data_IF_310511083179
#
_entry.id   IF_310511083179
#
_cell.length_a   1.000
_cell.length_b   1.000
_cell.length_c   1.000
_cell.angle_alpha   90.00
_cell.angle_beta   90.00
_cell.angle_gamma   90.00
#
_symmetry.space_group_name_H-M   'P 1'
#
loop_
_entity.id
_entity.type
_entity.pdbx_description
1 polymer ?
#
# COMPACT_ATOMS: atom_id res chain seq x y z
N UNK A 1 -0.25 -3.94 23.59
CA UNK A 1 -0.76 -4.88 22.33
C UNK A 1 -1.62 -4.94 21.44
N UNK A 2 -2.53 -4.88 21.74
CA UNK A 2 -4.35 -5.14 20.29
C UNK A 2 -4.27 -3.43 19.60
N UNK A 3 -3.41 -2.25 19.95
CA UNK A 3 -3.32 -1.05 19.03
C UNK A 3 -2.42 -1.19 18.41
N UNK A 4 -1.01 -1.79 18.71
CA UNK A 4 -0.12 -2.01 17.33
C UNK A 4 -0.40 -3.32 16.65
N UNK A 5 -1.45 -4.57 16.65
CA UNK A 5 -1.95 -5.45 15.41
C UNK A 5 -2.37 -4.62 15.03
N UNK A 6 -3.54 -3.54 15.57
CA UNK A 6 -4.80 -2.68 14.33
C UNK A 6 -3.80 -1.86 13.95
N UNK A 7 -2.95 -1.17 14.02
CA UNK A 7 -2.63 -0.30 13.27
C UNK A 7 -1.32 -0.78 11.85
N UNK A 8 -0.93 -1.97 12.80
CA UNK A 8 -0.27 -3.05 11.59
C UNK A 8 -0.97 -3.18 10.23
N UNK A 9 -2.13 -3.87 10.98
CA UNK A 9 -2.95 -4.14 9.73
C UNK A 9 -3.58 -3.32 9.18
N UNK A 10 -3.72 -2.09 9.36
CA UNK A 10 -4.37 -1.29 8.47
C UNK A 10 -2.98 -0.47 7.72
N UNK A 11 -2.00 -0.28 8.10
CA UNK A 11 -0.78 -0.04 7.39
C UNK A 11 -0.69 -1.09 6.11
N UNK A 12 -0.84 -2.62 6.60
CA UNK A 12 -0.71 -3.70 5.56
C UNK A 12 -1.94 -3.47 4.45
N UNK A 13 -3.01 -3.32 4.86
CA UNK A 13 -4.01 -3.20 4.20
C UNK A 13 -4.06 -1.93 3.18
N UNK A 14 -3.45 -0.52 3.60
CA UNK A 14 -3.20 0.27 2.84
C UNK A 14 -2.01 -0.08 1.78
N UNK A 15 -1.08 -0.46 2.28
CA UNK A 15 -0.63 -1.26 1.10
C UNK A 15 -0.52 -1.99 -0.02
N UNK A 16 -1.66 -2.63 0.61
CA UNK A 16 -2.09 -3.72 -0.48
C UNK A 16 -3.01 -3.01 -1.60
N UNK A 17 -4.08 -1.63 -0.90
CA UNK A 17 -4.78 -1.34 -1.59
C UNK A 17 -4.08 -0.59 -2.49
N UNK A 18 -2.97 0.37 -2.58
CA UNK A 18 -2.04 0.85 -3.44
C UNK A 18 -1.24 -0.53 -4.40
N UNK A 19 -0.60 -1.34 -3.65
CA UNK A 19 -0.43 -2.12 -5.01
C UNK A 19 -1.07 -2.70 -5.37
N UNK A 20 -2.22 -3.14 -5.25
CA UNK A 20 -3.67 -3.13 -6.05
C UNK A 20 -3.77 -2.43 -7.02
N UNK A 21 -4.02 -0.85 -6.83
CA UNK A 21 -4.57 -0.04 -7.48
C UNK A 21 -3.88 0.28 -8.42
N UNK A 22 -1.84 0.28 -8.11
CA UNK A 22 -0.58 0.30 -9.39
C UNK A 22 -1.16 -0.81 -10.60
N UNK A 23 -1.16 -1.70 -10.00
CA UNK A 23 -1.39 -3.05 -11.09
C UNK A 23 -2.35 -2.90 -11.79
N UNK A 24 -3.36 -2.37 -11.18
CA UNK A 24 -4.76 -2.30 -11.65
C UNK A 24 -4.60 -1.44 -12.98
N UNK A 25 -4.24 -0.37 -12.91
CA UNK A 25 -4.10 0.93 -13.89
C UNK A 25 -2.66 0.39 -14.39
N UNK A 26 -1.84 -0.02 -14.63
CA UNK A 26 -0.74 -0.56 -15.19
C UNK A 26 -1.32 -1.73 -16.40
N UNK A 27 -2.15 -2.46 -15.80
CA UNK A 27 -2.89 -3.68 -16.83
C UNK A 27 -4.02 -3.23 -17.73
N UNK A 28 -4.26 -2.17 -17.12
CA UNK A 28 -5.75 -1.68 -18.45
C UNK A 28 -5.50 -1.79 -19.65
N UNK A 29 -6.45 -2.02 -20.29
CA UNK A 29 -6.99 -1.78 -21.79
C UNK A 29 -7.03 -0.32 -21.99
N UNK A 30 -6.55 1.29 -22.41
CA UNK A 30 -6.85 1.89 -22.49
C UNK A 30 -7.76 2.35 -23.55
N UNK A 31 -7.94 1.35 -24.57
CA UNK A 31 -8.80 1.49 -25.75
C UNK A 31 -10.34 1.08 -25.01
N UNK A 32 -10.32 0.01 -24.50
CA UNK A 32 -11.22 -0.21 -24.01
C UNK A 32 -12.04 1.02 -23.08
N UNK A 33 -11.14 1.28 -22.13
CA UNK A 33 -11.90 1.89 -21.40
C UNK A 33 -12.57 3.36 -21.95
N UNK A 34 -11.64 3.85 -23.08
CA UNK A 34 -12.17 5.31 -23.50
C UNK A 34 -13.05 4.70 -24.43
N UNK A 35 -13.49 3.93 -25.17
CA UNK A 35 -15.04 3.32 -25.38
C UNK A 35 -16.09 2.99 -24.63
N UNK A 36 -15.92 2.74 -22.75
CA UNK A 36 -16.77 3.12 -22.06
C UNK A 36 -17.26 4.46 -21.86
N UNK A 37 -15.98 5.05 -21.83
CA UNK A 37 -16.66 6.24 -21.47
C UNK A 37 -17.32 7.43 -22.62
N UNK A 38 -16.84 6.98 -23.87
CA UNK A 38 -17.65 6.99 -25.39
C UNK A 38 -18.99 7.06 -25.05
N UNK A 39 -19.38 5.34 -24.48
CA UNK A 39 -20.82 5.04 -24.34
C UNK A 39 -21.42 5.94 -23.00
N UNK A 40 -21.15 6.17 -22.55
CA UNK A 40 -21.14 6.97 -20.97
C UNK A 40 -20.98 6.70 -20.24
N UNK A 41 -20.34 5.63 -19.60
CA UNK A 41 -19.98 5.54 -18.36
C UNK A 41 -19.05 6.71 -17.36
N UNK A 42 -19.69 7.02 -16.48
CA UNK A 42 -18.73 8.11 -16.04
C UNK A 42 -17.71 7.49 -14.96
N UNK A 43 -17.60 6.56 -14.32
CA UNK A 43 -16.34 5.66 -14.08
C UNK A 43 -15.13 5.81 -15.40
N UNK A 44 -15.41 5.60 -16.09
CA UNK A 44 -14.67 4.91 -17.46
C UNK A 44 -14.00 6.70 -17.90
N UNK A 45 -14.99 8.15 -17.95
CA UNK A 45 -14.25 8.98 -18.24
C UNK A 45 -13.41 9.99 -17.21
N UNK A 46 -13.65 9.78 -15.61
CA UNK A 46 -12.82 9.54 -14.67
C UNK A 46 -11.33 8.86 -14.75
N UNK A 47 -11.30 7.44 -15.40
CA UNK A 47 -10.78 6.88 -15.40
C UNK A 47 -9.37 7.04 -16.66
N UNK A 48 -10.32 7.48 -17.86
CA UNK A 48 -9.56 8.09 -19.20
C UNK A 48 -8.57 9.41 -18.54
N UNK A 49 -8.99 10.36 -18.03
CA UNK A 49 -8.34 11.50 -17.04
C UNK A 49 -7.48 10.87 -16.30
N UNK A 50 -7.34 9.98 -15.28
CA UNK A 50 -6.49 9.70 -14.85
C UNK A 50 -5.18 9.14 -15.66
N UNK A 51 -5.67 8.06 -16.58
CA UNK A 51 -4.92 7.58 -17.48
C UNK A 51 -4.28 8.42 -18.85
N UNK A 52 -4.36 9.61 -18.63
CA UNK A 52 -4.00 10.86 -19.19
C UNK A 52 -2.60 11.61 -18.62
N UNK A 53 -2.33 11.40 -17.46
CA UNK A 53 -1.36 11.54 -16.23
C UNK A 53 -0.76 10.57 -15.78
N UNK A 54 -0.81 9.30 -16.06
CA UNK A 54 -0.58 8.29 -15.13
C UNK A 54 0.62 8.44 -14.20
N UNK A 55 1.88 8.68 -14.63
CA UNK A 55 2.81 9.35 -14.14
C UNK A 55 2.70 9.74 -12.95
N UNK A 56 1.98 10.69 -12.20
CA UNK A 56 2.32 11.50 -11.32
C UNK A 56 1.40 10.91 -10.27
N UNK A 57 0.29 10.37 -10.85
CA UNK A 57 -0.67 8.94 -10.09
C UNK A 57 0.33 8.12 -9.53
N UNK A 58 0.41 7.25 -10.09
CA UNK A 58 1.57 5.91 -9.90
C UNK A 58 2.87 6.56 -9.01
N UNK A 59 3.44 7.59 -8.85
CA UNK A 59 4.56 8.23 -8.31
C UNK A 59 3.58 8.59 -6.69
N UNK A 60 2.82 9.18 -7.21
CA UNK A 60 2.02 9.18 -5.14
C UNK A 60 1.98 7.69 -4.83
N UNK A 61 1.30 6.98 -5.31
CA UNK A 61 1.04 5.28 -5.49
C UNK A 61 2.54 4.62 -4.63
N UNK A 62 3.63 4.99 -5.27
CA UNK A 62 4.52 4.09 -5.03
C UNK A 62 5.15 5.05 -3.45
N UNK A 63 5.21 5.99 -3.18
CA UNK A 63 5.40 6.59 -2.30
C UNK A 63 4.52 6.05 -0.93
N UNK A 64 3.15 6.00 -1.36
CA UNK A 64 2.57 5.36 -0.51
C UNK A 64 2.72 3.91 -0.23
N UNK A 65 3.34 3.42 -0.80
CA UNK A 65 3.65 1.99 -0.70
C UNK A 65 4.79 2.04 0.29
N UNK A 66 5.71 2.53 -0.28
CA UNK A 66 7.51 3.19 0.33
C UNK A 66 6.87 3.05 1.77
N UNK A 67 5.93 3.83 2.35
CA UNK A 67 6.44 4.62 3.22
C UNK A 67 5.16 3.43 4.07
N UNK A 68 3.84 2.94 3.63
CA UNK A 68 3.12 1.89 4.43
C UNK A 68 3.62 0.91 4.49
N UNK A 69 4.79 0.01 3.45
CA UNK A 69 5.53 -0.85 4.31
C UNK A 69 5.98 -0.50 4.77
N UNK A 70 7.87 0.93 4.72
CA UNK A 70 8.28 0.86 6.12
C UNK A 70 7.57 1.08 7.50
N UNK A 71 6.82 1.85 7.67
CA UNK A 71 5.85 1.62 8.83
C UNK A 71 5.29 0.14 9.31
N UNK A 72 4.81 -0.48 8.34
CA UNK A 72 4.51 -1.79 8.84
C UNK A 72 5.50 -2.47 9.59
N UNK A 73 6.52 -2.56 8.74
CA UNK A 73 7.96 -3.60 9.01
C UNK A 73 8.64 -3.17 10.37
N UNK A 74 8.93 -1.21 10.34
CA UNK A 74 9.20 -0.96 11.64
C UNK A 74 8.23 -1.83 12.56
N UNK A 75 6.71 -1.09 12.77
CA UNK A 75 6.10 -1.92 13.64
C UNK A 75 5.75 -3.28 14.12
N UNK A 76 6.04 -4.18 12.72
CA UNK A 76 6.29 -5.21 12.82
C UNK A 76 7.56 -5.99 13.64
N UNK A 77 8.80 -5.43 13.37
CA UNK A 77 9.99 -5.99 14.25
C UNK A 77 9.71 -5.94 15.58
N UNK A 78 9.05 -4.53 16.08
CA UNK A 78 8.62 -4.23 17.68
C UNK A 78 8.49 -4.68 18.29
N UNK A 79 6.87 -4.79 17.55
CA UNK A 79 5.50 -5.67 18.30
C UNK A 79 5.89 -7.05 18.49
N UNK A 80 6.80 -8.14 17.72
CA UNK A 80 7.06 -8.98 17.93
C UNK A 80 8.13 -10.09 18.03
N UNK A 81 8.97 -9.00 18.38
CA UNK A 81 10.76 -9.01 19.10
C UNK A 81 10.47 -9.65 20.13
N UNK A 82 9.98 -8.61 21.14
CA UNK A 82 9.81 -9.04 22.83
C UNK A 82 9.29 -10.11 23.09
N UNK A 83 8.19 -10.34 22.80
CA UNK A 83 7.30 -11.46 23.16
C UNK A 83 8.16 -12.75 23.03
N UNK A 84 8.66 -12.98 22.10
CA UNK A 84 9.28 -14.20 21.26
C UNK A 84 11.09 -14.07 22.35
N UNK A 85 11.48 -13.58 22.23
CA UNK A 85 12.39 -13.26 23.28
C UNK A 85 12.27 -13.86 24.66
N UNK A 86 11.20 -13.42 25.38
CA UNK A 86 10.64 -13.68 26.49
C UNK A 86 10.61 -15.59 26.61
N UNK A 87 9.35 -15.65 25.33
CA UNK A 87 9.62 -17.13 25.74
C UNK A 87 10.63 -17.79 25.43
N UNK A 88 11.34 -17.61 24.77
CA UNK A 88 13.13 -18.44 24.22
C UNK A 88 13.86 -18.50 24.79
N UNK A 89 14.10 -17.54 25.64
CA UNK A 89 15.21 -17.16 27.23
C UNK A 89 14.42 -17.84 27.87
N UNK A 90 13.08 -18.48 27.97
CA UNK A 90 12.85 -19.47 29.19
C UNK A 90 13.40 -20.80 29.12
N UNK A 91 14.16 -21.15 27.99
CA UNK A 91 14.48 -22.65 27.25
C UNK A 91 16.02 -22.78 28.12
N UNK A 92 17.04 -21.58 28.29
CA UNK A 92 18.32 -22.25 29.18
C UNK A 92 18.80 -22.38 28.10
N UNK A 93 19.26 -21.79 26.94
CA UNK A 93 20.17 -22.26 25.80
C UNK A 93 21.98 -21.92 26.17
N UNK A 94 22.41 -22.39 25.76
CA UNK A 94 24.28 -22.46 25.84
C UNK A 94 24.70 -21.17 24.76
N UNK A 95 24.09 -20.36 24.93
CA UNK A 95 24.21 -19.47 23.92
C UNK A 95 24.02 -17.92 24.99
N UNK A 96 24.84 -16.99 24.41
CA UNK A 96 24.92 -15.71 25.45
C UNK A 96 23.32 -15.14 25.36
N UNK A 97 22.76 -13.82 25.73
CA UNK A 97 21.25 -13.86 25.64
C UNK A 97 21.47 -12.80 24.50
N UNK A 98 22.39 -11.89 24.20
CA UNK A 98 22.33 -11.05 22.94
C UNK A 98 22.28 -11.88 21.99
N UNK A 99 23.04 -12.61 21.84
CA UNK A 99 23.53 -13.76 20.30
C UNK A 99 21.85 -14.48 20.35
N UNK A 100 21.46 -14.81 21.29
CA UNK A 100 20.09 -15.40 21.01
C UNK A 100 18.70 -14.26 20.81
N UNK A 101 18.63 -13.57 21.35
CA UNK A 101 18.24 -12.24 21.04
C UNK A 101 18.55 -11.72 19.66
N UNK A 102 19.66 -11.30 19.17
CA UNK A 102 19.83 -10.84 17.80
C UNK A 102 18.99 -12.06 16.94
N UNK A 103 19.95 -13.36 16.87
CA UNK A 103 18.92 -14.65 16.05
C UNK A 103 17.69 -14.81 15.91
N UNK A 104 17.03 -14.46 16.99
CA UNK A 104 15.54 -14.27 16.93
C UNK A 104 14.98 -13.27 16.55
N UNK A 105 15.36 -12.06 16.82
CA UNK A 105 15.03 -10.67 15.73
C UNK A 105 14.77 -11.17 14.86
N UNK A 106 16.23 -11.21 14.11
CA UNK A 106 16.40 -11.49 12.52
C UNK A 106 15.92 -12.86 11.41
N UNK A 107 15.33 -14.00 12.44
CA UNK A 107 14.50 -14.92 11.72
C UNK A 107 12.86 -14.38 11.95
N UNK A 108 12.05 -13.83 12.97
CA UNK A 108 11.14 -12.68 12.81
C UNK A 108 11.04 -11.86 12.13
N UNK A 109 12.08 -10.80 11.96
CA UNK A 109 11.85 -10.18 10.88
C UNK A 109 12.07 -10.58 9.36
N UNK A 110 12.75 -11.62 9.10
CA UNK A 110 12.59 -12.13 8.06
C UNK A 110 11.39 -12.84 7.52
N UNK A 111 10.94 -13.64 8.64
CA UNK A 111 9.13 -14.19 8.73
C UNK A 111 8.61 -13.55 8.44
N UNK A 112 8.37 -12.63 9.15
CA UNK A 112 6.78 -11.28 9.01
C UNK A 112 7.76 -10.06 7.79
N UNK A 113 8.59 -10.12 7.15
CA UNK A 113 8.71 -9.34 6.06
C UNK A 113 8.36 -10.42 5.05
N UNK A 114 8.50 -11.63 4.86
CA UNK A 114 7.78 -12.48 3.91
C UNK A 114 6.35 -11.93 3.39
N UNK A 115 5.95 -12.54 5.05
CA UNK A 115 4.35 -12.13 4.97
C UNK A 115 3.92 -10.40 5.04
N UNK A 116 4.34 -9.35 4.97
CA UNK A 116 4.46 -8.56 4.72
C UNK A 116 4.19 -8.34 3.20
N UNK A 117 5.21 -8.59 2.61
CA UNK A 117 5.79 -8.59 1.25
C UNK A 117 4.52 -9.31 0.52
N UNK A 118 3.63 -10.67 0.60
CA UNK A 118 3.50 -11.35 0.02
C UNK A 118 2.10 -10.46 0.29
N UNK A 119 1.15 -10.81 1.15
CA UNK A 119 0.03 -10.14 1.68
C UNK A 119 -0.31 -8.56 1.47
N UNK A 120 1.13 -8.03 1.61
CA UNK A 120 0.45 -6.73 1.75
C UNK A 120 1.16 -5.94 -0.16
N UNK A 121 1.64 -6.89 -0.87
CA UNK A 121 2.42 -6.06 -1.86
C UNK A 121 1.77 -7.42 -3.18
N UNK A 122 2.46 -8.45 -3.44
CA UNK A 122 2.32 -9.55 -4.54
C UNK A 122 1.04 -10.07 -4.57
N UNK A 123 0.56 -10.84 -3.62
CA UNK A 123 -0.89 -10.89 -3.52
C UNK A 123 -2.04 -10.07 -3.92
N UNK A 124 -1.66 -9.14 -3.72
CA UNK A 124 -2.83 -7.95 -4.28
C UNK A 124 -2.38 -7.77 -5.87
N UNK A 125 -1.10 -7.18 -6.24
CA UNK A 125 -1.23 -7.32 -7.84
C UNK A 125 -1.18 -8.38 -8.34
N UNK A 126 -1.06 -9.56 -7.93
CA UNK A 126 -1.80 -10.28 -8.73
C UNK A 126 -3.18 -10.78 -8.83
N UNK A 127 -3.73 -10.15 -8.13
CA UNK A 127 -5.23 -10.14 -7.98
C UNK A 127 -5.91 -8.90 -8.50
N UNK A 128 -4.76 -8.16 -9.05
CA UNK A 128 -5.53 -6.74 -9.84
C UNK A 128 -4.90 -6.78 -10.96
N UNK A 129 -3.83 -7.78 -11.43
CA UNK A 129 -3.71 -8.44 -12.64
C UNK A 129 -5.03 -9.12 -13.84
N UNK A 130 -5.37 -9.66 -12.89
CA UNK A 130 -6.89 -10.67 -13.14
C UNK A 130 -8.22 -9.69 -13.08
N UNK A 131 -8.37 -8.89 -12.29
CA UNK A 131 -9.81 -8.02 -12.10
C UNK A 131 -8.91 -6.52 -12.34
N UNK A 132 -8.25 -5.92 -13.46
CA UNK A 132 -7.76 -4.80 -13.58
C UNK A 132 -9.09 -3.94 -13.45
N UNK A 133 -9.98 -4.32 -14.41
CA UNK A 133 -11.07 -3.17 -14.62
C UNK A 133 -11.64 -2.95 -13.14
N UNK A 134 -12.25 -3.76 -12.41
CA UNK A 134 -12.98 -4.02 -10.79
C UNK A 134 -12.27 -3.06 -10.16
N UNK A 135 -11.06 -3.21 -10.26
CA UNK A 135 -9.81 -2.64 -8.97
C UNK A 135 -10.03 -1.34 -9.54
N UNK A 136 -9.73 -1.01 -10.84
CA UNK A 136 -8.81 0.35 -11.06
C UNK A 136 -10.77 1.24 -11.27
N UNK A 137 -11.96 0.69 -11.47
CA UNK A 137 -13.25 1.81 -10.86
C UNK A 137 -13.18 1.64 -9.46
N UNK A 138 -13.30 0.65 -8.58
CA UNK A 138 -12.81 0.68 -7.29
C UNK A 138 -12.14 2.06 -6.67
N UNK A 139 -10.90 1.86 -7.40
CA UNK A 139 -9.86 3.24 -7.13
C UNK A 139 -10.42 4.17 -7.68
N UNK A 140 -10.82 5.02 -8.99
CA UNK A 140 -11.34 5.75 -9.63
C UNK A 140 -12.11 6.50 -8.71
N UNK A 141 -12.78 5.69 -8.20
CA UNK A 141 -13.97 5.87 -7.13
C UNK A 141 -13.65 6.88 -5.75
N UNK A 142 -12.65 5.74 -5.12
CA UNK A 142 -11.97 6.27 -4.03
C UNK A 142 -11.08 7.67 -4.38
N UNK A 143 -10.48 7.44 -4.87
CA UNK A 143 -9.46 8.82 -5.33
C UNK A 143 -10.56 10.29 -5.91
N UNK A 144 -11.54 9.85 -6.58
CA UNK A 144 -12.56 11.02 -7.09
C UNK A 144 -13.35 11.56 -5.52
N UNK A 145 -13.48 10.95 -4.33
CA UNK A 145 -13.80 11.29 -3.15
C UNK A 145 -12.78 11.92 -2.77
N UNK A 146 -11.28 11.30 -2.98
CA UNK A 146 -10.59 12.02 -1.82
C UNK A 146 -10.03 13.49 -2.40
N UNK A 147 -10.07 13.48 -3.93
CA UNK A 147 -10.04 14.63 -5.07
C UNK A 147 -10.51 15.74 -4.22
N UNK A 148 -12.18 15.37 -3.95
CA UNK A 148 -13.14 16.42 -3.82
C UNK A 148 -12.68 16.81 -2.00
N UNK A 149 -11.71 16.21 -1.14
CA UNK A 149 -11.84 16.65 0.13
C UNK A 149 -9.85 17.45 -0.01
N UNK A 150 -9.24 16.97 -1.19
CA UNK A 150 -8.15 17.53 -1.41
C UNK A 150 -8.62 18.98 -2.27
N UNK A 151 -9.38 19.05 -2.85
CA UNK A 151 -9.53 20.07 -3.79
C UNK A 151 -9.29 21.51 -3.51
N UNK A 152 -10.17 22.25 -1.57
CA UNK A 152 -9.60 23.32 -1.80
C UNK A 152 -7.99 23.14 -1.00
N UNK A 153 -7.06 22.31 -1.10
CA UNK A 153 -6.18 22.08 -0.91
C UNK A 153 -5.46 22.53 -2.25
N UNK A 154 -5.54 21.78 -3.37
CA UNK A 154 -4.93 21.81 -3.99
C UNK A 154 -5.49 23.11 -5.20
N UNK A 155 -6.23 24.09 -4.62
CA UNK A 155 -6.32 25.24 -5.23
C UNK A 155 -6.14 26.08 -4.60
N UNK A 156 -5.44 26.37 -3.59
CA UNK A 156 -4.37 26.98 -2.52
C UNK A 156 -3.11 26.90 -3.08
N UNK A 157 -2.47 25.78 -3.42
CA UNK A 157 -1.18 25.47 -3.77
C UNK A 157 -1.33 26.33 -5.16
N UNK A 158 -1.72 25.94 -6.31
CA UNK A 158 -2.20 26.52 -7.59
C UNK A 158 -1.79 27.96 -7.51
N UNK A 159 -3.16 28.59 -6.60
CA UNK A 159 -2.82 30.18 -6.71
C UNK A 159 -1.76 30.58 -5.75
N UNK A 160 -0.43 29.89 -5.22
CA UNK A 160 0.78 30.13 -5.33
C UNK A 160 1.96 30.29 -5.99
N UNK A 161 1.77 29.29 -7.11
CA UNK A 161 2.39 28.53 -8.20
C UNK A 161 1.90 29.80 -8.88
N UNK A 162 0.94 30.32 -9.48
CA UNK A 162 0.54 31.15 -10.25
C UNK A 162 1.12 33.17 -9.55
N UNK A 163 1.33 33.02 -8.72
CA UNK A 163 2.08 34.47 -7.75
C UNK A 163 3.57 34.72 -7.88
N UNK A 164 4.38 33.23 -8.99
CA UNK A 164 5.66 34.01 -8.98
C UNK A 164 5.85 33.74 -10.85
#
# INVERSE_FOLDING_TARGET
>A
MIIKFVFLTILIAVNAFFAASEMALISLNDNKIKLMAEKGDKKARHLVKLLGEPSRFLATIQIGITLAGFLASALAAESFADPLVAILGAYSLPVSEAVLKAGIVLAITIILSYFTLVFGELVPKRVAMKKAEGIAFFVVTTLTLLSKITNPFVKLLTAYKTSL
#
